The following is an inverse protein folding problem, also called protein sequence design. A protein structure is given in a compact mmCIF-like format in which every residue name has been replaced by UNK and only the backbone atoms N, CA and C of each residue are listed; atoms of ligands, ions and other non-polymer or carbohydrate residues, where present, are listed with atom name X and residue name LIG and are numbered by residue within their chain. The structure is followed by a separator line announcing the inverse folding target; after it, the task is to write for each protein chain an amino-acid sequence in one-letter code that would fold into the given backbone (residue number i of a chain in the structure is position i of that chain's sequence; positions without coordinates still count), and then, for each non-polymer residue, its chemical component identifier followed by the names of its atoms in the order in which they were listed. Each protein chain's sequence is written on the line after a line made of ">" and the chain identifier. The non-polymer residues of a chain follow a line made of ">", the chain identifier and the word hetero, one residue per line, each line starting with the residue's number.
data_IF_547786659030
#
_entry.id   IF_547786659030
#
_cell.length_a   1.000
_cell.length_b   1.000
_cell.length_c   1.000
_cell.angle_alpha   90.00
_cell.angle_beta   90.00
_cell.angle_gamma   90.00
#
_symmetry.space_group_name_H-M   'P 1'
#
loop_
_entity.id
_entity.type
_entity.pdbx_description
1 polymer ?
#
# COMPACT_ATOMS: atom_id res chain seq x y z
N UNK A 1 -0.09 -6.08 16.16
CA UNK A 1 0.13 -6.16 14.68
C UNK A 1 0.48 -7.61 14.68
N UNK A 2 0.82 -8.68 13.66
CA UNK A 2 1.48 -9.61 13.56
C UNK A 2 2.28 -10.11 12.60
N UNK A 3 2.53 -8.99 12.20
CA UNK A 3 3.53 -9.31 10.96
C UNK A 3 4.53 -7.45 11.04
N UNK A 4 5.04 -7.44 12.03
CA UNK A 4 6.06 -6.55 12.68
C UNK A 4 7.09 -6.35 11.87
N UNK A 5 7.27 -7.37 11.40
CA UNK A 5 8.53 -7.45 10.48
C UNK A 5 8.03 -7.17 8.71
N UNK A 6 7.23 -7.02 8.40
CA UNK A 6 6.24 -6.64 6.91
C UNK A 6 7.01 -5.36 6.44
N UNK A 7 6.49 -4.06 7.12
CA UNK A 7 6.57 -2.47 6.53
C UNK A 7 8.05 -2.07 6.66
N UNK A 8 9.29 -3.04 8.02
CA UNK A 8 10.25 -2.60 8.01
C UNK A 8 10.89 -3.19 6.44
N UNK A 9 11.07 -4.41 6.37
CA UNK A 9 11.92 -5.58 5.04
C UNK A 9 11.02 -4.44 4.01
N UNK A 10 9.85 -4.23 3.95
CA UNK A 10 9.43 -4.07 2.78
C UNK A 10 10.24 -1.93 2.75
N UNK A 11 10.38 -1.81 3.20
CA UNK A 11 11.16 -0.27 3.50
C UNK A 11 12.19 -0.35 3.26
N UNK A 12 13.23 -1.32 3.70
CA UNK A 12 14.66 -1.71 3.29
C UNK A 12 14.80 -1.78 2.07
N UNK A 13 13.90 -2.88 1.88
CA UNK A 13 14.18 -3.71 0.02
C UNK A 13 14.14 -2.01 -1.07
N UNK A 14 13.02 -1.14 -0.66
CA UNK A 14 12.68 -0.09 -1.86
C UNK A 14 14.31 0.90 -1.28
N UNK A 15 14.58 0.84 -0.14
CA UNK A 15 15.94 1.78 -0.10
C UNK A 15 16.55 1.27 -0.71
N UNK A 16 17.44 -0.23 -0.84
CA UNK A 16 18.10 -0.64 -1.44
C UNK A 16 17.92 -0.20 -3.02
N UNK A 17 16.76 -0.89 -3.44
CA UNK A 17 16.24 -0.55 -5.07
C UNK A 17 16.48 1.41 -5.29
N UNK A 18 16.64 1.83 -4.57
CA UNK A 18 16.43 3.65 -5.28
C UNK A 18 17.55 4.33 -4.28
N UNK A 19 18.48 3.29 -3.68
CA UNK A 19 19.72 4.02 -3.12
C UNK A 19 19.49 5.29 -2.38
N UNK A 20 18.26 5.55 -1.62
CA UNK A 20 17.64 6.45 -0.61
C UNK A 20 17.17 6.07 0.74
N UNK A 21 17.81 6.61 1.64
CA UNK A 21 16.90 6.14 2.94
C UNK A 21 15.37 7.14 2.60
N UNK A 22 14.06 6.13 3.33
CA UNK A 22 12.57 6.26 3.74
C UNK A 22 12.64 5.78 4.88
N UNK A 23 12.30 7.17 5.39
CA UNK A 23 11.63 7.04 6.72
C UNK A 23 10.16 6.74 6.89
N UNK A 24 9.52 5.78 7.69
CA UNK A 24 8.69 5.29 7.98
C UNK A 24 8.27 4.86 10.04
N UNK A 25 7.03 5.68 10.25
CA UNK A 25 6.72 5.67 11.53
C UNK A 25 5.20 5.42 11.88
N UNK A 26 4.71 4.47 12.58
CA UNK A 26 3.60 4.07 13.18
C UNK A 26 2.77 5.99 14.02
N UNK A 27 1.46 5.72 13.63
CA UNK A 27 0.79 6.89 14.35
C UNK A 27 -0.65 5.98 14.82
N UNK A 28 -1.19 6.33 16.07
CA UNK A 28 -2.59 5.90 16.52
C UNK A 28 -3.25 7.39 15.64
N UNK A 29 -4.36 6.21 15.20
CA UNK A 29 -5.26 7.03 14.45
C UNK A 29 -6.58 7.62 15.22
N UNK A 30 -6.59 6.99 16.97
CA UNK A 30 -7.05 8.38 17.57
C UNK A 30 -6.74 9.62 18.22
N UNK A 31 -5.44 9.98 17.61
CA UNK A 31 -4.54 11.12 18.12
C UNK A 31 -4.15 11.95 16.68
N UNK A 32 -4.29 11.22 15.21
CA UNK A 32 -3.79 11.79 14.52
C UNK A 32 -4.86 12.91 13.74
N UNK A 33 -4.35 14.11 13.83
CA UNK A 33 -4.28 15.34 13.13
C UNK A 33 -3.87 14.79 11.60
N UNK A 34 -4.94 16.11 10.29
CA UNK A 34 -4.66 16.01 8.69
C UNK A 34 -3.23 16.18 8.74
N UNK A 35 -2.42 17.39 9.45
CA UNK A 35 -1.29 17.65 9.59
C UNK A 35 -0.53 16.58 10.05
N UNK A 36 -0.56 15.60 11.07
CA UNK A 36 0.33 14.64 11.26
C UNK A 36 0.45 13.61 10.04
N UNK A 37 -1.18 13.17 9.29
CA UNK A 37 -0.88 12.39 8.74
C UNK A 37 0.04 12.66 7.29
N UNK A 38 0.00 14.20 7.07
CA UNK A 38 0.45 14.75 5.34
C UNK A 38 1.85 14.78 5.93
N UNK A 39 2.83 14.68 7.14
CA UNK A 39 3.95 14.16 7.12
C UNK A 39 4.19 13.15 6.06
N UNK A 40 3.52 12.28 5.95
CA UNK A 40 3.94 11.38 4.90
C UNK A 40 3.07 11.18 4.07
N UNK A 41 3.79 11.02 2.62
CA UNK A 41 2.88 10.80 1.14
C UNK A 41 1.57 9.55 1.29
N UNK A 42 1.97 8.16 2.01
CA UNK A 42 1.62 7.33 2.22
C UNK A 42 1.18 7.13 3.29
N UNK A 43 0.08 6.97 3.17
CA UNK A 43 -0.71 5.92 4.74
C UNK A 43 -1.27 4.59 4.61
N UNK A 44 -0.04 3.79 5.17
CA UNK A 44 -0.59 2.37 5.18
C UNK A 44 -1.51 1.83 6.78
N UNK A 45 -2.60 1.31 5.89
CA UNK A 45 -3.28 0.55 6.63
C UNK A 45 -3.71 -1.38 6.61
N UNK A 46 -3.18 -1.77 7.60
CA UNK A 46 -3.41 -3.04 7.50
C UNK A 46 -3.94 -3.98 8.75
N UNK A 47 -4.62 -4.93 8.46
CA UNK A 47 -5.00 -5.48 9.60
C UNK A 47 -6.49 -6.56 9.36
N UNK A 48 -6.90 -7.03 10.95
CA UNK A 48 -7.73 -8.52 10.80
C UNK A 48 -9.12 -7.93 11.31
N UNK A 49 -9.25 -7.01 12.08
CA UNK A 49 -10.06 -6.61 12.56
C UNK A 49 -10.59 -5.68 12.40
N UNK A 50 -12.08 -5.13 12.16
CA UNK A 50 -13.06 -4.15 12.22
C UNK A 50 -12.31 -2.86 12.37
N UNK A 51 -12.86 -1.96 11.43
CA UNK A 51 -11.97 -0.46 11.70
C UNK A 51 -13.83 0.58 11.83
N UNK A 52 -13.06 0.95 12.90
CA UNK A 52 -14.07 1.63 13.64
C UNK A 52 -13.59 2.99 13.73
N UNK A 53 -13.88 4.15 12.79
CA UNK A 53 -13.44 5.39 12.77
C UNK A 53 -14.59 6.16 12.86
N UNK A 54 -14.42 7.59 13.81
CA UNK A 54 -15.46 8.13 14.47
C UNK A 54 -15.62 9.08 13.16
N UNK A 55 -16.77 10.32 12.83
CA UNK A 55 -17.13 11.21 12.08
C UNK A 55 -15.74 12.07 11.62
N UNK A 56 -15.02 12.39 12.70
CA UNK A 56 -13.56 13.42 12.54
C UNK A 56 -12.67 12.82 11.75
N UNK A 57 -12.22 11.55 12.46
CA UNK A 57 -11.37 10.69 11.55
C UNK A 57 -11.50 10.09 10.03
N UNK A 58 -12.84 10.07 9.92
CA UNK A 58 -13.50 9.96 8.59
C UNK A 58 -12.88 11.12 7.74
N UNK A 59 -13.17 12.15 7.95
CA UNK A 59 -13.10 13.63 7.49
C UNK A 59 -11.36 14.06 7.48
N UNK A 60 -10.90 13.71 8.39
CA UNK A 60 -9.73 13.44 8.60
C UNK A 60 -9.01 12.69 7.58
N UNK A 61 -9.09 11.54 7.07
CA UNK A 61 -8.60 10.84 5.41
C UNK A 61 -9.56 11.62 4.36
N UNK A 62 -10.53 12.28 4.30
CA UNK A 62 -11.20 12.53 3.17
C UNK A 62 -10.09 14.26 2.90
N UNK A 63 -9.45 14.80 3.79
CA UNK A 63 -8.68 16.03 3.84
C UNK A 63 -7.51 15.44 3.66
N UNK A 64 -6.49 14.23 3.91
CA UNK A 64 -5.51 13.99 3.93
C UNK A 64 -5.28 13.40 2.20
N UNK A 65 -6.64 12.87 1.73
CA UNK A 65 -6.25 12.30 0.55
C UNK A 65 -6.68 13.54 -0.33
N UNK A 66 -7.67 14.91 -0.25
CA UNK A 66 -7.66 15.71 -1.14
C UNK A 66 -6.52 16.87 -1.51
N UNK A 67 -5.62 16.72 -0.20
CA UNK A 67 -4.20 17.13 -0.12
C UNK A 67 -3.12 16.73 -0.54
N UNK A 68 -3.78 15.53 -1.24
CA UNK A 68 -2.18 14.58 -1.72
C UNK A 68 -2.07 13.77 -1.38
N UNK A 69 -2.55 13.09 -0.26
CA UNK A 69 -2.09 11.66 0.16
C UNK A 69 -2.99 10.89 -0.42
N UNK A 70 -2.02 9.82 -0.01
CA UNK A 70 -2.33 8.09 -0.81
C UNK A 70 -2.57 7.38 0.39
N UNK A 71 -3.32 6.09 0.19
CA UNK A 71 -3.70 5.55 0.94
C UNK A 71 -3.60 4.31 0.59
N UNK A 72 -2.54 3.68 1.06
CA UNK A 72 -2.74 2.01 0.39
C UNK A 72 -3.24 1.06 1.46
N UNK A 73 -3.71 0.02 1.20
CA UNK A 73 -4.63 -0.45 2.52
C UNK A 73 -4.23 -1.96 2.34
N UNK A 74 -4.33 -3.01 2.71
CA UNK A 74 -4.50 -4.46 2.75
C UNK A 74 -5.78 -5.18 4.43
N UNK A 75 -6.33 -6.24 3.63
CA UNK A 75 -6.54 -6.58 4.68
C UNK A 75 -5.65 -8.11 4.89
N UNK A 76 -5.27 -8.53 6.07
CA UNK A 76 -4.58 -9.54 6.17
C UNK A 76 -5.62 -11.07 6.24
N UNK A 77 -5.66 -11.72 5.25
CA UNK A 77 -6.15 -12.51 5.25
C UNK A 77 -5.62 -13.58 3.94
N UNK A 78 -5.93 -14.81 4.38
CA UNK A 78 -5.27 -15.98 3.24
C UNK A 78 -3.70 -16.12 4.22
N UNK A 79 -3.41 -17.93 4.27
CA UNK A 79 -2.17 -18.22 4.57
C UNK A 79 -2.29 -18.47 6.08
N UNK A 80 -3.61 -18.24 6.63
CA UNK A 80 -4.02 -18.73 8.71
C UNK A 80 -4.16 -16.94 8.99
N UNK A 81 -4.74 -16.19 8.12
CA UNK A 81 -4.98 -15.04 8.53
C UNK A 81 -6.19 -14.89 8.32
N UNK A 82 -7.17 -14.12 9.29
CA UNK A 82 -8.78 -14.09 8.46
C UNK A 82 -8.81 -12.20 9.02
N UNK A 83 -8.96 -12.05 7.66
CA UNK A 83 -8.89 -10.39 7.77
C UNK A 83 -10.17 -10.01 7.10
N UNK A 84 -11.65 -10.99 6.85
CA UNK A 84 -13.02 -10.80 6.42
C UNK A 84 -13.27 -9.42 7.31
N UNK A 85 -13.40 -9.84 8.28
CA UNK A 85 -13.57 -8.25 9.29
C UNK A 85 -13.05 -7.15 8.79
N UNK A 86 -12.02 -6.78 8.56
CA UNK A 86 -11.47 -5.89 8.04
C UNK A 86 -11.77 -5.38 6.66
N UNK A 87 -12.06 -6.36 5.86
CA UNK A 87 -12.23 -6.26 4.36
C UNK A 87 -13.51 -5.39 3.96
N UNK A 88 -14.24 -5.83 5.20
CA UNK A 88 -15.91 -5.86 5.24
C UNK A 88 -15.65 -4.22 5.48
N UNK A 89 -15.24 -3.70 7.01
CA UNK A 89 -15.08 -2.51 7.20
C UNK A 89 -14.32 -1.53 6.57
N UNK A 90 -13.32 -1.93 5.75
CA UNK A 90 -12.61 -1.07 5.27
C UNK A 90 -13.55 -0.77 4.00
N UNK A 91 -14.48 -1.50 3.14
CA UNK A 91 -15.03 -1.13 1.99
C UNK A 91 -15.96 0.06 2.47
N UNK A 92 -16.56 -0.45 3.76
CA UNK A 92 -17.46 0.44 3.83
C UNK A 92 -17.22 1.93 4.40
N UNK A 93 -15.89 2.21 4.92
CA UNK A 93 -15.38 3.31 5.20
C UNK A 93 -15.29 3.80 4.42
N UNK A 94 -14.46 2.89 3.24
CA UNK A 94 -14.51 3.74 1.68
C UNK A 94 -15.54 4.78 1.00
N UNK A 95 -16.54 3.96 1.22
CA UNK A 95 -18.10 4.55 0.86
C UNK A 95 -18.57 5.59 1.93
N UNK A 96 -17.95 5.63 2.97
CA UNK A 96 -18.01 6.66 3.82
C UNK A 96 -17.50 7.75 3.23
N UNK A 97 -16.27 7.48 3.33
CA UNK A 97 -15.11 8.52 2.74
C UNK A 97 -15.22 9.25 1.21
N UNK A 98 -15.68 8.38 0.44
CA UNK A 98 -15.43 8.63 -0.74
C UNK A 98 -16.89 8.39 -1.67
N UNK A 99 -17.81 9.30 -1.29
CA UNK A 99 -19.60 8.87 -1.76
C UNK A 99 -19.24 8.37 -3.15
N UNK A 100 -18.96 9.69 -3.71
CA UNK A 100 -19.09 9.73 -5.62
C UNK A 100 -18.19 8.64 -6.00
N UNK A 101 -17.18 8.06 -5.36
CA UNK A 101 -16.19 7.57 -5.81
C UNK A 101 -15.45 5.82 -5.92
N UNK A 102 -16.43 5.01 -6.09
CA UNK A 102 -16.61 3.39 -5.77
C UNK A 102 -15.07 3.13 -5.61
N UNK A 103 -14.66 2.01 -5.03
CA UNK A 103 -13.65 1.26 -4.85
C UNK A 103 -14.11 0.17 -6.07
N UNK A 104 -12.84 0.71 -7.00
CA UNK A 104 -13.26 -0.90 -8.05
C UNK A 104 -11.94 -1.56 -8.41
N UNK A 105 -12.11 -2.71 -8.76
CA UNK A 105 -11.11 -3.23 -9.38
C UNK A 105 -9.99 -2.90 -10.53
N UNK A 106 -9.07 -2.99 -10.15
CA UNK A 106 -7.87 -1.97 -11.07
C UNK A 106 -7.72 -2.79 -12.27
N UNK A 107 -7.94 -2.59 -13.52
CA UNK A 107 -7.30 -3.19 -14.56
C UNK A 107 -5.75 -3.61 -14.70
N UNK A 108 -5.48 -4.88 -15.78
CA UNK A 108 -4.17 -5.16 -15.31
C UNK A 108 -3.02 -4.06 -16.67
N UNK A 109 -3.79 -3.51 -17.27
CA UNK A 109 -2.98 -2.14 -17.44
C UNK A 109 -2.53 -0.86 -16.94
N UNK A 110 -3.36 -0.71 -15.43
CA UNK A 110 -3.31 0.12 -14.67
C UNK A 110 -1.58 0.46 -14.35
N UNK A 111 -1.39 1.92 -14.14
CA UNK A 111 -0.07 1.86 -13.88
C UNK A 111 0.86 1.51 -12.71
N UNK A 112 -0.38 1.11 -11.89
CA UNK A 112 0.26 1.15 -9.88
C UNK A 112 1.18 -0.56 -10.91
N UNK A 113 0.75 -1.44 -11.60
CA UNK A 113 1.50 -2.34 -11.84
C UNK A 113 2.57 -2.58 -12.68
N UNK A 114 3.16 -1.16 -12.83
CA UNK A 114 4.54 -1.01 -13.64
C UNK A 114 5.63 0.39 -13.15
N UNK A 115 5.25 0.35 -11.75
CA UNK A 115 5.61 1.46 -11.39
C UNK A 115 7.10 1.88 -11.31
N UNK A 116 7.32 0.08 -11.11
CA UNK A 116 8.79 0.00 -10.60
C UNK A 116 9.37 -0.85 -11.60
N UNK A 117 8.48 -2.51 -11.38
CA UNK A 117 8.73 -3.36 -11.57
C UNK A 117 7.76 -4.51 -12.39
N UNK A 118 8.04 -5.41 -13.44
CA UNK A 118 7.01 -5.65 -13.84
C UNK A 118 6.48 -7.08 -12.74
N UNK A 119 5.32 -7.47 -11.98
CA UNK A 119 4.81 -8.33 -10.99
C UNK A 119 4.26 -9.85 -12.60
N UNK A 120 4.64 -10.74 -11.62
CA UNK A 120 4.40 -11.92 -12.46
C UNK A 120 3.22 -12.32 -12.48
N UNK A 121 2.42 -12.67 -13.43
CA UNK A 121 0.55 -12.36 -13.68
C UNK A 121 0.25 -13.99 -12.74
N UNK A 122 0.93 -14.92 -12.81
CA UNK A 122 0.46 -15.75 -12.25
C UNK A 122 0.09 -15.85 -10.63
N UNK A 123 0.87 -14.82 -9.85
CA UNK A 123 1.30 -14.55 -9.10
C UNK A 123 0.47 -12.74 -8.01
N UNK A 124 -0.30 -12.43 -8.96
CA UNK A 124 -0.60 -10.79 -9.13
C UNK A 124 -1.79 -11.13 -8.37
N UNK A 125 -2.27 -10.34 -6.93
CA UNK A 125 -3.17 -10.22 -6.39
C UNK A 125 -4.18 -8.98 -6.74
N UNK A 126 -5.62 -9.39 -6.86
CA UNK A 126 -6.22 -8.13 -6.87
C UNK A 126 -6.21 -7.28 -6.33
N UNK A 127 -5.80 -5.69 -7.29
CA UNK A 127 -6.00 -4.42 -6.67
C UNK A 127 -7.35 -3.60 -7.00
N UNK A 128 -7.71 -3.35 -5.56
CA UNK A 128 -8.95 -2.03 -5.72
C UNK A 128 -8.40 -0.65 -5.52
N UNK A 129 -8.78 0.30 -6.11
CA UNK A 129 -8.52 1.81 -6.26
C UNK A 129 -9.96 2.48 -6.41
N UNK A 130 -9.44 3.84 -5.63
CA UNK A 130 -10.38 4.51 -5.49
C UNK A 130 -9.22 5.86 -6.34
N UNK A 131 -9.95 6.55 -7.43
CA UNK A 131 -9.89 7.39 -7.96
C UNK A 131 -10.39 9.31 -7.50
N UNK A 132 -9.69 10.04 -7.00
CA UNK A 132 -9.21 10.97 -6.55
C UNK A 132 -8.72 12.12 -6.76
N UNK A 133 -9.52 13.47 -7.22
CA UNK A 133 -8.74 14.26 -8.23
C UNK A 133 -8.44 13.42 -9.25
N UNK A 134 -7.26 13.15 -9.74
CA UNK A 134 -6.76 13.03 -11.38
C UNK A 134 -5.89 11.91 -11.64
N UNK A 135 -6.01 11.18 -10.42
CA UNK A 135 -5.53 9.64 -10.37
C UNK A 135 -5.74 8.78 -9.18
N UNK A 136 -5.37 7.85 -9.10
CA UNK A 136 -6.07 6.59 -7.96
C UNK A 136 -5.05 7.49 -6.87
N UNK A 137 -6.01 7.40 -5.49
CA UNK A 137 -5.30 7.72 -4.59
C UNK A 137 -5.33 7.17 -3.58
N UNK A 138 -6.26 6.03 -3.92
CA UNK A 138 -6.68 4.74 -2.87
C UNK A 138 -6.43 3.43 -3.25
N UNK A 139 -5.17 2.19 -2.98
CA UNK A 139 -5.21 1.08 -3.53
C UNK A 139 -5.06 0.66 -2.53
N UNK A 140 -6.21 -0.98 -2.77
CA UNK A 140 -6.36 -1.78 -1.85
C UNK A 140 -6.34 -3.30 -1.71
N UNK A 141 -5.73 -3.99 -1.30
CA UNK A 141 -5.75 -5.34 -1.35
C UNK A 141 -6.37 -6.12 -0.67
N UNK A 142 -7.53 -6.65 -1.10
CA UNK A 142 -8.04 -7.78 -0.09
C UNK A 142 -7.48 -9.44 0.46
N UNK A 143 -6.18 -9.28 0.00
CA UNK A 143 -5.19 -10.41 0.56
C UNK A 143 -4.10 -9.85 1.08
N UNK A 144 -3.49 -10.49 2.23
CA UNK A 144 -2.08 -10.22 2.90
C UNK A 144 -1.36 -9.87 1.55
N UNK A 145 -0.27 -8.89 2.22
CA UNK A 145 0.63 -8.70 1.35
C UNK A 145 2.05 -8.47 2.36
N UNK A 146 1.68 -8.05 3.96
CA UNK A 146 2.81 -7.67 4.38
C UNK A 146 3.35 -9.28 5.11
N UNK A 147 2.15 -10.29 5.26
CA UNK A 147 2.96 -11.70 5.31
C UNK A 147 4.19 -11.67 5.11
N UNK A 148 4.20 -11.66 3.47
CA UNK A 148 5.05 -12.34 2.73
C UNK A 148 5.88 -11.13 2.38
N UNK A 149 5.96 -9.80 2.71
CA UNK A 149 7.46 -8.96 3.46
C UNK A 149 8.07 -9.20 4.31
N UNK A 150 7.31 -9.95 5.01
CA UNK A 150 7.72 -10.00 6.61
C UNK A 150 8.73 -11.45 6.30
N UNK A 151 8.91 -12.59 5.04
CA UNK A 151 9.61 -13.34 5.00
C UNK A 151 10.37 -13.34 4.17
N UNK A 152 10.40 -11.99 3.36
CA UNK A 152 11.39 -11.16 2.39
C UNK A 152 12.41 -10.68 3.28
N UNK A 153 13.40 -10.78 3.85
CA UNK A 153 14.71 -10.07 4.92
C UNK A 153 15.57 -9.82 3.33
N UNK A 154 15.64 -8.32 3.13
CA UNK A 154 16.72 -7.96 2.04
C UNK A 154 18.00 -8.63 2.64
N UNK A 155 18.38 -8.96 1.11
CA UNK A 155 20.26 -9.96 1.50
C UNK A 155 20.19 -10.60 1.83
N UNK A 156 18.78 -11.34 2.63
CA UNK A 156 19.04 -12.89 2.25
C UNK A 156 18.29 -13.79 1.25
N UNK A 157 18.47 -15.13 0.86
CA UNK A 157 17.96 -15.48 0.45
C UNK A 157 16.74 -16.41 0.98
N UNK A 158 15.43 -16.68 0.38
CA UNK A 158 14.29 -16.95 1.75
C UNK A 158 14.34 -18.80 0.79
N UNK A 159 14.78 -19.07 1.80
CA UNK A 159 14.55 -20.57 1.73
C UNK A 159 13.65 -21.38 2.11
N UNK A 160 13.01 -21.32 0.61
CA UNK A 160 11.08 -22.19 0.51
C UNK A 160 11.06 -22.74 -1.28
N UNK A 161 9.98 -23.59 -0.99
CA UNK A 161 9.54 -23.93 -2.56
C UNK A 161 9.61 -22.92 -3.46
N UNK A 162 10.44 -23.06 -4.75
CA UNK A 162 9.80 -22.39 -6.13
C UNK A 162 8.86 -21.47 -5.89
N UNK A 163 7.82 -22.15 -6.01
CA UNK A 163 6.57 -21.40 -5.73
C UNK A 163 5.98 -20.33 -4.58
N UNK A 164 6.81 -20.59 -4.02
CA UNK A 164 6.36 -19.97 -1.98
C UNK A 164 7.47 -18.74 -2.20
N UNK A 165 8.77 -18.91 -3.36
CA UNK A 165 10.14 -17.63 -3.40
C UNK A 165 8.89 -16.82 -4.61
N UNK A 166 8.50 -17.19 -5.54
CA UNK A 166 7.56 -16.23 -6.69
C UNK A 166 6.62 -15.63 -5.85
N UNK A 167 5.93 -16.38 -4.89
CA UNK A 167 4.87 -15.39 -4.92
C UNK A 167 5.30 -14.60 -3.34
N UNK A 168 6.46 -14.54 -3.09
CA UNK A 168 7.25 -13.44 -1.84
C UNK A 168 7.38 -12.49 -2.61
N UNK A 169 7.94 -12.81 -3.85
CA UNK A 169 8.92 -11.91 -4.76
C UNK A 169 7.59 -10.98 -5.45
N UNK A 170 6.58 -11.77 -5.69
CA UNK A 170 5.67 -11.06 -6.39
C UNK A 170 4.97 -10.07 -5.48
N UNK A 171 4.76 -10.19 -4.07
CA UNK A 171 4.03 -9.58 -3.21
C UNK A 171 4.98 -8.46 -2.64
N UNK A 172 6.59 -8.60 -2.60
CA UNK A 172 7.33 -7.46 -2.44
C UNK A 172 7.40 -6.52 -3.24
N UNK A 173 7.32 -7.04 -5.07
CA UNK A 173 6.93 -6.18 -6.06
C UNK A 173 5.89 -5.52 -6.04
N UNK A 174 4.75 -6.09 -5.60
CA UNK A 174 3.38 -5.24 -5.38
C UNK A 174 3.42 -3.99 -4.76
N UNK A 175 4.06 -4.11 -3.11
CA UNK A 175 4.11 -3.31 -2.51
C UNK A 175 5.42 -1.83 -2.98
N UNK A 176 6.51 -2.66 -3.85
CA UNK A 176 7.28 -1.61 -4.47
C UNK A 176 6.77 -0.94 -5.23
N UNK A 177 5.78 -1.25 -6.04
CA UNK A 177 4.87 -0.69 -7.03
C UNK A 177 4.42 -0.05 -6.72
N UNK A 178 3.11 -0.30 -6.02
CA UNK A 178 2.05 0.88 -4.94
C UNK A 178 2.78 2.35 -3.93
N UNK A 179 4.01 2.01 -3.88
CA UNK A 179 4.83 3.04 -2.95
C UNK A 179 5.72 3.63 -4.08
N UNK A 180 6.16 3.10 -5.34
CA UNK A 180 6.85 4.32 -6.69
C UNK A 180 5.61 5.27 -7.22
N UNK A 181 3.80 4.11 -7.72
CA UNK A 181 3.11 5.12 -7.94
C UNK A 181 2.91 6.03 -7.08
N UNK A 182 2.28 5.84 -5.69
CA UNK A 182 1.96 6.59 -4.81
C UNK A 182 2.79 7.86 -4.59
N UNK A 183 4.70 7.80 -4.41
CA UNK A 183 5.64 8.69 -4.50
C UNK A 183 5.52 9.67 -6.28
N UNK A 184 5.09 9.31 -7.28
CA UNK A 184 5.25 9.76 -8.81
C UNK A 184 6.45 9.66 -8.53
N UNK A 185 8.02 8.33 -8.30
CA UNK A 185 9.04 8.34 -8.73
C UNK A 185 9.67 8.75 -9.72
N UNK A 186 8.68 8.11 -10.88
CA UNK A 186 9.53 8.29 -12.46
C UNK A 186 9.27 9.49 -13.04
N UNK A 187 8.26 10.28 -12.37
CA UNK A 187 7.99 11.91 -12.94
C UNK A 187 8.98 12.41 -11.97
N UNK A 188 9.86 12.43 -10.44
CA UNK A 188 9.94 13.20 -10.09
C UNK A 188 12.19 12.55 -10.79
N UNK A 189 12.31 11.59 -11.00
CA UNK A 189 13.54 11.22 -11.82
C UNK A 189 14.08 12.18 -12.91
N UNK A 190 12.72 12.07 -13.88
CA UNK A 190 12.51 13.06 -15.05
C UNK A 190 12.81 14.37 -15.00
N UNK A 191 12.33 15.22 -13.53
CA UNK A 191 12.30 16.13 -12.90
C UNK A 191 13.46 16.83 -12.54
N UNK A 192 14.20 15.85 -12.20
CA UNK A 192 15.38 16.23 -11.50
C UNK A 192 16.93 15.78 -11.88
N UNK A 193 16.42 15.25 -13.65
CA UNK A 193 17.50 15.07 -14.43
C UNK A 193 17.99 16.49 -15.18
N UNK A 194 18.83 17.39 -14.75
CA UNK A 194 19.20 18.76 -15.87
C UNK A 194 19.32 17.48 -17.48
N UNK A 195 18.35 18.76 -18.19
CA UNK A 195 18.64 18.48 -19.40
C UNK A 195 19.76 18.76 -19.92
N UNK A 196 20.32 17.51 -20.66
CA UNK A 196 21.67 17.02 -21.50
C UNK A 196 21.82 17.59 -22.36
#
# INVERSE_FOLDING_TARGET
>A
DNHAGGIPNLVRTIEMSWERELTWQTIDQRLATVEDLLESPVLFLSGKESLNLNREQIENLRAYVNQGGFIFAEACDGNGCNGKAFDRSFRELMKRVFPDSPLRLLPSDHPVWFAEAKVDADYMRPLYGIDACCRTSVVYCPQNLSCFWELSVPGREVEAAEKVRKEIEACVRTGQNIIAYATNRVLKEKLDRPDV
#
